data_IF_119304712098
#
_entry.id   IF_119304712098
#
_cell.length_a   1.000
_cell.length_b   1.000
_cell.length_c   1.000
_cell.angle_alpha   90.00
_cell.angle_beta   90.00
_cell.angle_gamma   90.00
#
_symmetry.space_group_name_H-M   'P 1'
#
loop_
_entity.id
_entity.type
_entity.pdbx_description
1 polymer ?
#
# COMPACT_ATOMS: atom_id res chain seq x y z
N UNK A 1 -11.58 -21.44 4.00
CA UNK A 1 -10.47 -20.49 4.26
C UNK A 1 -11.55 -19.38 4.71
N UNK A 2 -11.02 -18.57 6.14
CA UNK A 2 -12.10 -18.04 7.39
C UNK A 2 -11.91 -16.61 7.14
N UNK A 3 -11.83 -15.81 5.56
CA UNK A 3 -11.62 -14.18 5.48
C UNK A 3 -13.26 -13.99 5.56
N UNK A 4 -12.98 -12.92 6.49
CA UNK A 4 -14.78 -12.03 6.33
C UNK A 4 -14.20 -10.44 6.17
N UNK A 5 -14.84 -9.71 5.38
CA UNK A 5 -15.15 -8.64 4.74
C UNK A 5 -13.76 -8.80 3.88
N UNK A 6 -13.62 -8.43 2.43
CA UNK A 6 -12.62 -8.55 1.83
C UNK A 6 -12.67 -7.04 0.69
N UNK A 7 -12.06 -6.00 1.44
CA UNK A 7 -12.13 -4.58 0.72
C UNK A 7 -10.82 -4.47 -0.37
N UNK A 8 -11.08 -4.68 -1.51
CA UNK A 8 -9.83 -4.47 -2.53
C UNK A 8 -9.65 -2.90 -2.73
N UNK A 9 -8.65 -2.83 -3.03
CA UNK A 9 -8.12 -1.31 -3.53
C UNK A 9 -7.14 -1.32 -4.18
N UNK A 10 -7.31 -1.27 -5.72
CA UNK A 10 -6.25 -0.85 -6.83
C UNK A 10 -6.04 0.39 -6.88
N UNK A 11 -4.64 0.49 -6.69
CA UNK A 11 -4.05 1.63 -7.26
C UNK A 11 -3.32 1.33 -8.84
N UNK A 12 -3.80 0.63 -9.28
CA UNK A 12 -3.50 1.01 -10.37
C UNK A 12 -2.16 0.47 -10.77
N UNK A 13 -1.69 0.70 -11.98
CA UNK A 13 -0.24 0.76 -12.66
C UNK A 13 0.68 1.74 -11.51
N UNK A 14 1.83 1.66 -11.52
CA UNK A 14 2.94 2.85 -11.05
C UNK A 14 3.91 3.02 -11.39
N UNK A 15 4.75 3.49 -11.68
CA UNK A 15 6.76 3.23 -11.32
C UNK A 15 6.78 3.45 -10.58
N UNK A 16 7.92 2.07 -10.59
CA UNK A 16 9.15 1.68 -9.25
C UNK A 16 9.63 2.47 -9.21
N UNK A 17 10.49 2.65 -8.00
CA UNK A 17 11.32 3.31 -7.05
C UNK A 17 12.92 3.10 -8.02
N UNK A 18 12.49 1.70 -8.47
CA UNK A 18 13.60 1.09 -8.75
C UNK A 18 13.73 -0.64 -10.06
N UNK A 19 14.27 -0.81 -10.72
CA UNK A 19 13.89 -1.78 -11.32
C UNK A 19 14.10 -2.98 -10.56
N UNK A 20 13.13 -3.65 -10.79
CA UNK A 20 12.66 -4.86 -10.23
C UNK A 20 12.13 -5.64 -10.90
N UNK A 21 13.09 -6.83 -10.93
CA UNK A 21 13.02 -8.31 -12.20
C UNK A 21 12.88 -7.37 -13.66
N UNK A 22 13.76 -6.85 -13.81
CA UNK A 22 14.09 -5.98 -15.02
C UNK A 22 12.71 -5.13 -15.34
N UNK A 23 11.34 -5.22 -14.65
CA UNK A 23 10.50 -3.94 -14.64
C UNK A 23 10.32 -2.58 -14.06
N UNK A 24 9.84 -1.68 -15.02
CA UNK A 24 9.83 -0.38 -14.72
C UNK A 24 8.64 0.15 -14.15
N UNK A 25 7.68 -0.77 -14.05
CA UNK A 25 6.07 -0.36 -13.77
C UNK A 25 5.74 -1.82 -13.10
N UNK A 26 5.02 -1.72 -12.02
CA UNK A 26 4.17 -2.42 -11.25
C UNK A 26 2.57 -1.99 -11.16
N UNK A 27 1.85 -3.05 -11.08
CA UNK A 27 0.32 -2.90 -10.36
C UNK A 27 0.06 -2.91 -9.03
N UNK A 28 -0.05 -1.98 -8.20
CA UNK A 28 -0.65 -1.83 -7.11
C UNK A 28 -1.83 -2.41 -6.52
N UNK A 29 -1.92 -3.35 -5.89
CA UNK A 29 -3.04 -3.85 -5.23
C UNK A 29 -3.04 -4.09 -3.61
N UNK A 30 -4.06 -3.30 -2.82
CA UNK A 30 -4.41 -3.60 -1.46
C UNK A 30 -5.58 -4.56 -1.39
N UNK A 31 -5.22 -5.40 -0.39
CA UNK A 31 -6.31 -6.50 0.21
C UNK A 31 -6.57 -5.73 1.76
N UNK A 32 -7.39 -5.60 2.07
CA UNK A 32 -8.11 -5.07 3.54
C UNK A 32 -9.00 -6.51 3.85
N UNK A 33 -8.85 -6.94 4.56
CA UNK A 33 -9.90 -8.55 5.26
C UNK A 33 -9.54 -8.87 6.63
N UNK A 34 -10.71 -9.28 7.19
CA UNK A 34 -10.71 -9.87 8.44
C UNK A 34 -10.72 -11.21 8.48
N UNK A 35 -9.91 -12.06 9.75
CA UNK A 35 -10.46 -13.46 10.07
C UNK A 35 -10.07 -13.76 11.41
N UNK A 36 -10.72 -14.78 11.61
CA UNK A 36 -10.73 -15.06 12.94
C UNK A 36 -9.78 -16.09 13.50
N UNK A 37 -9.51 -16.48 12.03
CA UNK A 37 -7.99 -17.48 12.16
C UNK A 37 -6.91 -16.62 11.49
N UNK A 38 -5.83 -16.79 12.54
CA UNK A 38 -4.46 -16.32 11.79
C UNK A 38 -3.74 -17.07 10.89
N UNK A 39 -4.04 -17.66 10.54
CA UNK A 39 -2.95 -19.27 9.89
C UNK A 39 -3.54 -18.47 8.23
N UNK A 40 -4.42 -18.03 8.02
CA UNK A 40 -4.74 -17.11 5.82
C UNK A 40 -3.13 -16.25 5.99
N UNK A 41 -3.01 -16.13 7.16
CA UNK A 41 -1.67 -15.00 6.29
C UNK A 41 -0.37 -15.83 6.28
N UNK A 42 -0.16 -16.90 6.68
CA UNK A 42 0.70 -18.12 6.14
C UNK A 42 0.68 -18.75 4.66
N UNK A 43 -0.56 -19.42 4.57
CA UNK A 43 -1.21 -19.66 3.40
C UNK A 43 -1.11 -18.64 2.36
N UNK A 44 -1.58 -17.66 2.34
CA UNK A 44 -1.16 -16.09 1.33
C UNK A 44 0.53 -16.15 0.91
N UNK A 45 1.06 -15.92 2.23
CA UNK A 45 2.19 -15.19 1.46
C UNK A 45 2.90 -16.93 1.52
N UNK A 46 2.46 -18.02 1.08
CA UNK A 46 3.21 -18.89 0.35
C UNK A 46 3.16 -18.78 -0.74
N UNK A 47 1.29 -18.96 -1.24
CA UNK A 47 0.81 -18.61 -2.62
C UNK A 47 1.54 -17.68 -3.16
N UNK A 48 1.47 -16.26 -2.65
CA UNK A 48 1.87 -15.32 -3.40
C UNK A 48 3.52 -15.01 -3.48
N UNK A 49 4.66 -16.00 -2.68
CA UNK A 49 5.77 -16.23 -2.93
C UNK A 49 5.79 -17.03 -4.20
N UNK A 50 5.27 -17.54 -4.66
CA UNK A 50 5.64 -19.58 -5.63
C UNK A 50 4.76 -18.15 -6.88
N UNK A 51 4.25 -17.05 -7.04
CA UNK A 51 3.73 -16.86 -7.83
C UNK A 51 4.17 -15.63 -8.85
N UNK A 52 4.72 -16.05 -9.88
CA UNK A 52 6.17 -15.17 -10.26
C UNK A 52 5.29 -13.75 -11.04
N UNK A 53 4.67 -13.21 -10.82
CA UNK A 53 4.07 -12.13 -11.56
C UNK A 53 3.61 -11.38 -10.06
N UNK A 54 4.34 -11.45 -9.21
CA UNK A 54 4.11 -10.80 -7.86
C UNK A 54 5.61 -10.65 -7.66
N UNK A 55 6.12 -9.16 -8.07
CA UNK A 55 7.10 -8.73 -7.49
C UNK A 55 8.03 -8.57 -6.08
N UNK A 56 6.63 -8.06 -5.52
CA UNK A 56 6.85 -7.87 -4.21
C UNK A 56 5.36 -7.55 -3.23
N UNK A 57 5.09 -8.32 -2.17
CA UNK A 57 4.62 -8.55 -1.15
C UNK A 57 4.75 -8.46 0.42
N UNK A 58 3.47 -7.20 1.27
CA UNK A 58 3.82 -6.60 2.30
C UNK A 58 2.88 -6.90 3.45
N UNK A 59 2.74 -7.46 4.56
CA UNK A 59 1.64 -8.05 4.90
C UNK A 59 1.94 -7.02 6.30
N UNK A 60 0.78 -6.45 6.72
CA UNK A 60 0.54 -5.60 7.93
C UNK A 60 -0.98 -5.89 8.84
N UNK A 61 -0.59 -6.45 10.13
CA UNK A 61 -1.52 -6.71 10.92
C UNK A 61 -2.04 -4.96 11.32
N UNK A 62 -3.59 -4.87 10.75
CA UNK A 62 -4.21 -3.39 11.18
C UNK A 62 -5.01 -3.21 13.19
N UNK A 63 -4.51 -2.50 13.39
CA UNK A 63 -4.79 -2.22 15.02
C UNK A 63 -5.56 -1.16 15.17
N UNK A 64 -6.88 -1.61 15.42
CA UNK A 64 -7.96 -0.90 15.84
C UNK A 64 -7.28 0.74 16.11
N UNK A 65 -6.20 0.50 17.07
CA UNK A 65 -5.81 2.06 17.11
C UNK A 65 -5.45 2.87 15.70
N UNK A 66 -6.50 3.49 15.14
CA UNK A 66 -6.23 4.40 14.08
C UNK A 66 -5.35 5.37 14.43
N UNK A 67 -3.75 5.10 14.13
CA UNK A 67 -2.95 6.80 13.95
C UNK A 67 -3.17 7.25 12.97
N UNK A 68 -3.98 8.12 13.08
CA UNK A 68 -4.17 9.39 12.31
C UNK A 68 -3.07 9.68 11.41
N UNK A 69 -2.56 9.48 10.54
CA UNK A 69 -1.34 10.09 10.17
C UNK A 69 -1.27 11.30 9.73
N UNK A 70 -1.17 11.75 11.12
CA UNK A 70 -0.74 13.87 10.85
C UNK A 70 0.52 13.81 10.18
N UNK A 71 0.30 14.08 8.58
CA UNK A 71 1.38 13.99 7.64
C UNK A 71 1.81 15.50 8.21
N UNK A 72 3.32 15.51 7.69
CA UNK A 72 4.22 16.50 8.17
C UNK A 72 3.62 17.49 7.52
N UNK A 73 3.29 18.39 8.32
CA UNK A 73 2.40 19.96 8.19
C UNK A 73 3.78 20.61 7.14
N UNK A 74 3.33 20.36 5.89
CA UNK A 74 4.64 21.86 5.30
C UNK A 74 3.68 22.89 5.74
N UNK A 75 4.20 23.52 6.68
CA UNK A 75 4.73 25.17 7.06
C UNK A 75 5.67 25.24 5.89
N UNK A 76 5.00 25.45 4.49
CA UNK A 76 5.86 26.42 3.91
C UNK A 76 4.93 26.70 2.42
N UNK A 77 3.62 27.50 2.43
CA UNK A 77 3.43 28.04 1.34
C UNK A 77 2.78 29.81 2.11
N UNK A 78 3.10 30.71 0.61
CA UNK A 78 2.92 32.12 0.99
C UNK A 78 3.32 32.94 0.44
N UNK A 79 3.52 32.79 -0.87
CA UNK A 79 4.36 34.07 -2.18
C UNK A 79 3.94 35.02 -1.61
N UNK A 80 4.19 36.14 -2.26
CA UNK A 80 3.63 37.33 -3.14
C UNK A 80 3.69 38.91 -2.25
N UNK A 81 4.71 39.61 -2.57
CA UNK A 81 4.44 41.25 -2.89
C UNK A 81 5.03 41.50 -4.05
N UNK A 82 4.77 41.41 -5.44
CA UNK A 82 4.65 41.78 -6.37
C UNK A 82 3.57 43.08 -6.54
N UNK A 83 3.69 44.29 -6.62
CA UNK A 83 3.08 45.36 -7.14
C UNK A 83 3.35 46.63 -6.46
N UNK A 84 2.96 47.75 -6.90
CA UNK A 84 3.03 49.77 -6.72
C UNK A 84 4.28 49.88 -6.02
N UNK A 85 5.04 50.59 -6.79
CA UNK A 85 5.30 52.18 -6.62
C UNK A 85 6.34 52.95 -7.05
#
# INVERSE_FOLDING_TARGET
>A
HGGKELKVNSWGRKELAYLMDKQRFGTYVCFNYSSEEGGIVKELASQLRITESVLRFQTHRLNDRSRKFKGRTSSGKGESHSEAA
#
